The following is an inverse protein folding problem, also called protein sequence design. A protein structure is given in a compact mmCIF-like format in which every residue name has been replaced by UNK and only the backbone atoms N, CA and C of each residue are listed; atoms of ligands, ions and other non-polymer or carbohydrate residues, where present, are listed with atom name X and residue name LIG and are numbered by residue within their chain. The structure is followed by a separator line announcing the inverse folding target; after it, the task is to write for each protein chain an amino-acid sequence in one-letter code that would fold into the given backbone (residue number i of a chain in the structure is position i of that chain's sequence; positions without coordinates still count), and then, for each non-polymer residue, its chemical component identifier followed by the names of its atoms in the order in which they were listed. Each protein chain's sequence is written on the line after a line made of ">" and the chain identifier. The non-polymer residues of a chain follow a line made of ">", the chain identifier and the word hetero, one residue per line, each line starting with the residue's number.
data_IF_042228409389
#
_entry.id   IF_042228409389
#
_cell.length_a   1.000
_cell.length_b   1.000
_cell.length_c   1.000
_cell.angle_alpha   90.00
_cell.angle_beta   90.00
_cell.angle_gamma   90.00
#
_symmetry.space_group_name_H-M   'P 1'
#
loop_
_entity.id
_entity.type
_entity.pdbx_description
1 polymer ?
#
# COMPACT_ATOMS: atom_id res chain seq x y z
N UNK A 1 7.38 -17.95 20.69
CA UNK A 1 5.64 -17.69 20.50
C UNK A 1 5.73 -17.62 19.20
N UNK A 2 4.47 -17.62 19.04
CA UNK A 2 3.78 -17.17 17.36
C UNK A 2 2.90 -15.69 17.49
N UNK A 3 3.63 -15.17 16.83
CA UNK A 3 3.41 -13.23 16.75
C UNK A 3 3.00 -13.05 15.02
N UNK A 4 1.83 -12.34 15.59
CA UNK A 4 1.66 -11.55 14.30
C UNK A 4 1.87 -9.99 14.56
N UNK A 5 2.61 -9.35 13.79
CA UNK A 5 3.51 -8.12 13.70
C UNK A 5 2.76 -7.23 12.72
N UNK A 6 1.94 -6.23 12.64
CA UNK A 6 1.44 -5.13 12.15
C UNK A 6 2.56 -4.56 11.98
N UNK A 7 2.42 -4.04 10.70
CA UNK A 7 3.91 -2.59 10.67
C UNK A 7 3.26 -1.35 9.80
N UNK A 8 3.45 -0.66 10.41
CA UNK A 8 2.48 1.03 9.93
C UNK A 8 3.33 1.61 8.68
N UNK A 9 2.80 2.74 8.64
CA UNK A 9 3.81 3.12 7.32
C UNK A 9 4.83 3.52 7.58
N UNK A 10 5.61 3.84 8.48
CA UNK A 10 6.94 4.39 8.90
C UNK A 10 7.53 3.42 8.42
N UNK A 11 7.19 1.86 8.64
CA UNK A 11 8.11 0.67 8.81
C UNK A 11 8.21 0.31 7.44
N UNK A 12 7.65 0.95 6.18
CA UNK A 12 7.78 0.97 4.70
C UNK A 12 7.97 2.04 4.35
N UNK A 13 8.02 3.20 4.84
CA UNK A 13 8.21 4.68 3.94
C UNK A 13 8.31 5.61 5.49
N UNK A 14 9.70 5.96 5.75
CA UNK A 14 10.06 6.60 6.79
C UNK A 14 10.13 8.26 6.54
N UNK A 15 10.43 8.41 5.32
CA UNK A 15 10.07 10.23 4.52
C UNK A 15 9.00 10.04 4.00
N UNK A 16 7.79 10.61 4.09
CA UNK A 16 6.46 10.78 3.20
C UNK A 16 6.87 11.40 2.01
N UNK A 17 7.93 12.20 1.92
CA UNK A 17 8.41 12.98 0.69
C UNK A 17 9.17 12.47 -0.36
N UNK A 18 10.17 11.32 0.21
CA UNK A 18 10.03 10.71 -0.49
C UNK A 18 9.72 9.15 -1.31
N UNK A 19 9.57 9.10 -2.61
CA UNK A 19 8.79 8.60 -2.93
C UNK A 19 9.60 7.34 -3.53
N UNK A 20 10.67 6.80 -3.57
CA UNK A 20 11.47 6.33 -4.70
C UNK A 20 11.24 4.89 -3.99
N UNK A 21 11.24 3.60 -5.11
CA UNK A 21 11.36 2.23 -4.37
C UNK A 21 13.10 1.97 -3.67
N UNK A 22 13.69 2.56 -3.60
CA UNK A 22 15.32 2.79 -3.00
C UNK A 22 15.04 3.32 -1.81
N UNK A 23 13.70 4.40 -2.13
CA UNK A 23 14.05 5.22 0.10
C UNK A 23 12.62 3.79 0.84
N UNK A 24 11.94 3.20 0.24
CA UNK A 24 11.47 2.49 0.56
C UNK A 24 11.94 0.85 0.89
N UNK A 25 12.89 0.58 0.15
CA UNK A 25 13.84 -0.84 0.39
C UNK A 25 14.50 -0.20 1.77
N UNK A 26 15.51 0.86 1.53
CA UNK A 26 16.11 1.26 2.59
C UNK A 26 15.68 0.79 4.40
N UNK A 27 13.85 1.90 4.19
CA UNK A 27 13.20 1.82 5.34
C UNK A 27 12.74 0.02 5.53
N UNK A 28 12.56 -0.54 4.63
CA UNK A 28 12.52 -2.50 5.02
C UNK A 28 13.40 -2.87 5.84
N UNK A 29 14.82 -2.54 5.57
CA UNK A 29 16.13 -2.75 5.99
C UNK A 29 16.40 -2.71 7.10
N UNK A 30 15.60 -1.34 7.59
CA UNK A 30 16.31 -0.90 8.86
C UNK A 30 14.85 -1.89 9.81
N UNK A 31 14.15 -2.00 9.47
CA UNK A 31 12.55 -2.49 9.86
C UNK A 31 13.09 -4.06 9.81
N UNK A 32 13.64 -4.59 8.74
CA UNK A 32 13.72 -5.84 8.84
C UNK A 32 14.95 -6.72 10.38
N UNK A 33 15.52 -5.63 10.67
CA UNK A 33 16.85 -5.83 11.89
C UNK A 33 16.03 -6.06 13.24
N UNK A 34 15.04 -5.34 13.40
CA UNK A 34 14.04 -5.54 14.25
C UNK A 34 13.18 -7.00 14.35
N UNK A 35 12.92 -7.25 12.82
CA UNK A 35 12.19 -8.12 12.99
C UNK A 35 12.69 -9.49 13.19
N UNK A 36 14.01 -9.24 12.49
CA UNK A 36 15.19 -10.21 12.85
C UNK A 36 15.54 -10.67 14.44
N UNK A 37 15.96 -9.77 14.95
CA UNK A 37 15.87 -10.12 16.15
C UNK A 37 14.84 -10.91 17.14
N UNK A 38 13.23 -10.51 17.59
CA UNK A 38 12.16 -11.51 17.37
C UNK A 38 12.29 -13.06 17.12
N UNK A 39 12.79 -13.04 15.34
CA UNK A 39 13.40 -14.60 15.62
C UNK A 39 14.15 -15.18 15.88
N UNK A 40 15.19 -14.43 16.00
CA UNK A 40 16.59 -14.93 17.13
C UNK A 40 16.27 -15.35 18.33
N UNK A 41 15.30 -14.90 18.95
CA UNK A 41 14.43 -15.01 20.34
C UNK A 41 13.71 -16.20 20.28
N UNK A 42 13.35 -16.71 19.48
CA UNK A 42 13.01 -18.12 18.92
C UNK A 42 11.38 -17.77 18.30
N UNK A 43 11.33 -16.74 18.31
CA UNK A 43 9.63 -16.46 17.83
C UNK A 43 9.59 -17.13 16.49
N UNK A 44 7.98 -16.76 16.14
CA UNK A 44 7.58 -17.39 14.53
C UNK A 44 6.87 -16.35 13.83
N UNK A 45 7.16 -15.52 13.51
CA UNK A 45 6.35 -14.26 12.92
C UNK A 45 5.30 -14.55 11.71
N UNK A 46 4.77 -13.83 11.63
CA UNK A 46 3.43 -13.35 10.65
C UNK A 46 3.50 -12.08 10.48
N UNK A 47 3.57 -11.18 9.59
CA UNK A 47 3.83 -10.19 9.05
C UNK A 47 2.44 -9.09 8.58
N UNK A 48 2.05 -8.41 9.18
CA UNK A 48 1.02 -7.75 7.97
C UNK A 48 1.43 -6.16 7.71
N UNK A 49 0.75 -5.68 6.91
CA UNK A 49 1.24 -3.99 6.52
C UNK A 49 0.25 -3.25 6.15
N UNK A 50 0.62 -2.26 6.49
CA UNK A 50 -0.49 -1.10 5.80
C UNK A 50 0.11 -1.04 4.28
N UNK A 51 -1.13 -0.30 2.89
CA UNK A 51 -0.31 -0.03 1.46
C UNK A 51 -0.60 1.31 1.29
N UNK A 52 -1.20 2.36 2.19
CA UNK A 52 -1.89 3.25 1.58
C UNK A 52 -0.43 4.55 0.90
N UNK A 53 0.39 4.64 1.51
CA UNK A 53 1.32 5.78 -0.04
C UNK A 53 1.79 4.53 -1.02
N UNK A 54 1.76 3.35 -0.93
CA UNK A 54 2.39 2.55 -2.24
C UNK A 54 1.13 2.44 -3.08
N UNK A 55 0.13 1.56 -2.78
CA UNK A 55 -1.14 1.79 -3.74
C UNK A 55 -1.69 3.08 -4.14
N UNK A 56 -1.06 4.39 -3.52
CA UNK A 56 -1.81 5.38 -4.09
C UNK A 56 -0.36 5.98 -4.69
N UNK A 57 0.68 5.63 -4.96
CA UNK A 57 1.70 6.01 -5.63
C UNK A 57 1.41 5.12 -7.20
N UNK A 58 0.90 3.63 -6.95
CA UNK A 58 0.46 2.97 -7.99
C UNK A 58 -0.80 3.56 -8.78
N UNK A 59 -1.98 3.93 -8.46
CA UNK A 59 -2.28 5.05 -8.64
C UNK A 59 -1.96 5.85 -9.57
N UNK A 60 -1.44 6.91 -8.98
CA UNK A 60 -1.16 7.60 -9.67
C UNK A 60 -0.11 7.48 -10.50
N UNK A 61 0.70 6.80 -10.55
CA UNK A 61 1.46 6.46 -11.70
C UNK A 61 0.61 5.81 -13.09
N UNK A 62 -0.89 5.13 -12.77
CA UNK A 62 -1.18 4.75 -13.84
C UNK A 62 -2.20 6.24 -14.56
N UNK A 63 -2.60 6.93 -13.25
CA UNK A 63 -3.47 7.86 -13.79
C UNK A 63 -2.71 9.24 -14.78
N UNK A 64 -1.16 8.83 -14.63
CA UNK A 64 -0.27 9.68 -15.17
C UNK A 64 -0.31 9.43 -16.64
N UNK A 65 -0.08 8.11 -16.85
CA UNK A 65 0.06 7.30 -17.81
C UNK A 65 -1.08 7.54 -18.71
N UNK A 66 -2.19 7.83 -18.53
CA UNK A 66 -3.65 7.58 -19.08
C UNK A 66 -3.51 9.11 -19.46
N UNK A 67 -2.80 9.93 -18.78
CA UNK A 67 -2.83 11.84 -19.09
C UNK A 67 -2.32 11.51 -20.50
N UNK A 68 -1.14 10.81 -21.05
CA UNK A 68 -0.09 10.81 -21.86
C UNK A 68 -0.83 10.06 -23.47
N UNK A 69 -1.88 9.02 -22.47
CA UNK A 69 -2.26 8.15 -23.66
C UNK A 69 -2.99 7.46 -23.51
N UNK A 70 -4.18 7.99 -24.04
CA UNK A 70 -5.98 7.61 -23.49
C UNK A 70 -6.39 5.95 -23.43
N UNK A 71 -5.22 5.65 -24.80
CA UNK A 71 -5.39 4.19 -24.29
C UNK A 71 -5.16 2.97 -23.57
N UNK A 72 -4.33 3.79 -22.29
CA UNK A 72 -4.39 3.32 -21.05
C UNK A 72 -5.42 3.10 -20.54
N UNK A 73 -5.78 2.12 -19.24
CA UNK A 73 -6.80 1.89 -18.63
C UNK A 73 -6.42 2.22 -17.20
N UNK A 74 -6.95 2.63 -16.39
CA UNK A 74 -6.94 2.35 -14.94
C UNK A 74 -7.29 0.65 -13.97
N UNK A 75 -6.25 0.01 -13.76
CA UNK A 75 -6.58 -1.05 -13.05
C UNK A 75 -7.75 -1.03 -11.69
N UNK A 76 -8.82 -1.47 -11.46
CA UNK A 76 -9.50 -1.87 -10.48
C UNK A 76 -8.40 -1.61 -9.29
N UNK A 77 -9.36 -0.89 -8.34
CA UNK A 77 -8.54 -0.93 -6.90
C UNK A 77 -8.08 -1.83 -6.26
N UNK A 78 -8.90 -3.13 -6.23
CA UNK A 78 -8.71 -3.99 -5.32
C UNK A 78 -6.95 -4.69 -6.23
N UNK A 79 -6.98 -4.57 -7.58
CA UNK A 79 -6.01 -4.87 -8.28
C UNK A 79 -4.86 -3.90 -8.11
N UNK A 80 -4.71 -3.05 -8.24
CA UNK A 80 -3.48 -1.86 -7.45
C UNK A 80 -3.46 -2.25 -6.07
N UNK A 81 -4.31 -2.78 -5.34
CA UNK A 81 -4.08 -3.14 -4.24
C UNK A 81 -3.60 -4.56 -4.23
N UNK A 82 -3.32 -5.78 -4.78
CA UNK A 82 -3.15 -6.79 -5.30
C UNK A 82 -1.40 -6.64 -5.54
N UNK A 83 -1.16 -6.02 -6.55
CA UNK A 83 0.19 -5.02 -7.10
C UNK A 83 1.00 -4.57 -5.48
N UNK A 84 0.32 -3.50 -4.78
CA UNK A 84 1.14 -3.42 -3.59
C UNK A 84 1.45 -4.24 -2.54
N UNK A 85 0.45 -5.47 -2.43
CA UNK A 85 1.27 -6.49 -1.73
C UNK A 85 2.26 -7.35 -2.72
N UNK A 86 2.39 -7.42 -3.87
CA UNK A 86 3.66 -7.75 -4.73
C UNK A 86 4.84 -7.28 -4.40
N UNK A 87 4.80 -5.52 -4.36
CA UNK A 87 6.04 -4.87 -4.07
C UNK A 87 6.39 -4.62 -2.62
N UNK A 88 5.49 -4.57 -1.72
CA UNK A 88 5.62 -4.07 -0.59
C UNK A 88 6.77 -6.05 0.12
N UNK A 89 5.74 -6.27 -0.11
CA UNK A 89 6.21 -8.04 0.13
C UNK A 89 7.22 -8.63 -0.62
N UNK A 90 7.49 -7.89 -1.88
CA UNK A 90 8.99 -8.22 -2.51
C UNK A 90 9.95 -7.32 -1.55
N UNK A 91 9.98 -5.85 -0.98
CA UNK A 91 11.20 -5.25 -0.49
C UNK A 91 11.27 -6.20 1.25
N UNK A 92 10.33 -6.27 1.93
CA UNK A 92 10.10 -6.96 3.43
C UNK A 92 11.13 -8.44 2.76
N UNK A 93 10.30 -8.97 2.05
CA UNK A 93 11.17 -10.37 1.54
C UNK A 93 12.65 -10.48 1.80
N UNK A 94 13.00 -9.77 0.87
CA UNK A 94 14.36 -9.48 0.22
C UNK A 94 15.34 -8.98 1.54
N UNK A 95 14.81 -7.92 2.08
CA UNK A 95 15.75 -7.03 3.20
C UNK A 95 15.40 -8.39 4.54
N UNK A 96 14.35 -8.79 4.61
CA UNK A 96 14.25 -9.77 6.00
C UNK A 96 15.25 -11.00 5.80
N UNK A 97 15.64 -11.76 4.06
CA UNK A 97 15.94 -12.42 3.74
C UNK A 97 17.68 -12.63 4.12
N UNK A 98 17.92 -10.98 3.75
CA UNK A 98 19.26 -10.49 3.99
C UNK A 98 20.16 -10.24 5.12
N UNK A 99 19.00 -9.58 5.48
CA UNK A 99 19.15 -10.21 7.51
C UNK A 99 19.34 -11.32 8.38
N UNK A 100 18.64 -12.08 8.24
CA UNK A 100 18.42 -13.28 8.46
C UNK A 100 20.14 -14.37 7.64
N UNK A 101 20.57 -14.01 6.41
CA UNK A 101 21.76 -14.79 5.86
C UNK A 101 22.69 -13.59 6.75
N UNK A 102 22.98 -12.56 6.94
CA UNK A 102 24.06 -11.86 7.65
C UNK A 102 24.15 -12.01 9.41
N UNK A 103 23.06 -12.63 9.97
CA UNK A 103 23.42 -13.49 11.45
C UNK A 103 23.54 -14.76 11.27
N UNK A 104 23.69 -15.63 10.13
CA UNK A 104 23.45 -16.85 9.85
C UNK A 104 22.45 -17.48 10.11
N UNK A 105 21.10 -17.02 10.21
CA UNK A 105 19.92 -17.42 10.31
C UNK A 105 19.48 -18.27 9.24
N UNK A 106 19.09 -19.52 9.13
CA UNK A 106 18.99 -20.65 8.53
C UNK A 106 16.85 -20.64 8.46
N UNK A 107 16.40 -19.51 7.94
CA UNK A 107 14.80 -19.61 7.67
C UNK A 107 14.54 -19.27 6.41
N UNK A 108 13.45 -19.70 6.22
CA UNK A 108 12.69 -18.97 4.37
C UNK A 108 11.86 -17.74 4.98
N UNK A 109 11.49 -16.97 4.13
CA UNK A 109 10.66 -15.78 4.10
C UNK A 109 9.77 -16.01 3.20
N UNK A 110 8.58 -15.87 3.18
CA UNK A 110 7.62 -15.79 1.75
C UNK A 110 6.44 -14.70 1.85
N UNK A 111 6.25 -14.20 0.77
CA UNK A 111 5.20 -13.18 0.80
C UNK A 111 3.84 -13.91 0.34
N UNK A 112 2.53 -14.10 0.98
CA UNK A 112 1.22 -14.39 -0.06
C UNK A 112 0.32 -13.27 -0.24
N UNK A 113 0.04 -13.58 -1.44
CA UNK A 113 -1.06 -12.57 -1.99
C UNK A 113 -2.38 -12.97 -1.39
N UNK A 114 -3.00 -12.04 -0.93
CA UNK A 114 -4.57 -12.11 0.79
C UNK A 114 -5.52 -11.48 0.34
N UNK A 115 -6.42 -12.24 -0.04
CA UNK A 115 -7.70 -11.92 -0.10
C UNK A 115 -8.54 -11.81 1.06
N UNK A 116 -9.34 -10.54 1.42
CA UNK A 116 -10.27 -10.97 2.39
C UNK A 116 -11.99 -10.52 2.25
N UNK A 117 -12.42 -11.70 2.76
CA UNK A 117 -13.94 -11.16 2.42
C UNK A 117 -14.56 -10.27 3.59
N UNK A 118 -15.38 -9.37 2.68
CA UNK A 118 -15.85 -8.08 3.18
C UNK A 118 -17.32 -8.31 2.70
N UNK A 119 -17.96 -7.35 4.21
CA UNK A 119 -19.76 -7.57 3.89
C UNK A 119 -20.63 -6.28 2.61
N UNK A 120 -20.62 -7.09 2.04
CA UNK A 120 -21.49 -6.21 0.48
C UNK A 120 -22.50 -5.25 1.20
N UNK A 121 -22.97 -5.41 2.49
CA UNK A 121 -23.69 -4.22 2.71
C UNK A 121 -23.32 -3.44 4.47
N UNK A 122 -21.53 -3.31 4.02
CA UNK A 122 -21.04 -2.97 4.81
C UNK A 122 -21.47 -1.29 4.80
N UNK A 123 -21.16 -0.50 6.00
CA UNK A 123 -21.99 1.10 5.82
C UNK A 123 -20.69 1.76 5.55
N UNK A 124 -19.59 1.19 5.23
CA UNK A 124 -18.05 2.21 4.99
C UNK A 124 -18.29 2.21 3.29
N UNK A 125 -19.07 1.08 2.58
CA UNK A 125 -19.52 1.65 0.93
C UNK A 125 -20.55 2.55 0.50
N UNK A 126 -21.30 2.97 1.79
CA UNK A 126 -22.34 3.97 2.05
C UNK A 126 -21.33 5.23 1.74
N UNK A 127 -20.25 5.81 2.63
CA UNK A 127 -19.48 6.52 3.40
C UNK A 127 -18.12 6.31 3.05
N UNK A 128 -17.64 6.05 1.87
CA UNK A 128 -16.34 6.61 1.13
C UNK A 128 -15.32 7.58 1.89
N UNK A 129 -14.51 7.40 2.46
CA UNK A 129 -13.60 8.25 3.83
C UNK A 129 -12.19 8.46 3.30
N UNK A 130 -11.97 7.09 2.88
CA UNK A 130 -10.24 6.71 2.74
C UNK A 130 -9.74 7.39 0.92
N UNK A 131 -8.89 8.77 1.26
CA UNK A 131 -8.43 9.37 0.26
C UNK A 131 -7.15 8.98 -0.67
N UNK A 132 -7.12 8.74 -2.07
CA UNK A 132 -6.27 7.77 -2.72
C UNK A 132 -5.85 8.33 -4.04
N UNK A 133 -4.74 8.18 -4.63
CA UNK A 133 -4.57 8.54 -5.68
C UNK A 133 -3.94 9.86 -6.01
N UNK A 134 -3.94 10.50 -7.26
CA UNK A 134 -3.84 11.66 -7.33
C UNK A 134 -4.85 12.87 -6.76
N UNK A 135 -4.07 14.18 -6.92
CA UNK A 135 -5.17 15.40 -6.08
C UNK A 135 -5.55 15.76 -7.79
N UNK A 136 -6.85 16.29 -8.13
CA UNK A 136 -7.94 17.04 -9.13
C UNK A 136 -8.09 18.45 -8.75
N UNK A 137 -8.01 19.25 -9.90
CA UNK A 137 -9.02 20.28 -9.96
C UNK A 137 -10.30 19.98 -9.90
N UNK A 138 -11.16 21.19 -9.40
CA UNK A 138 -12.75 20.67 -9.16
C UNK A 138 -13.59 19.93 -10.11
N UNK A 139 -12.78 20.52 -11.46
CA UNK A 139 -13.88 20.89 -12.91
C UNK A 139 -13.46 19.40 -13.07
N UNK A 140 -11.86 19.04 -13.02
CA UNK A 140 -11.76 17.55 -13.51
C UNK A 140 -12.48 16.31 -12.52
N UNK A 141 -12.81 16.44 -11.15
CA UNK A 141 -13.25 15.48 -10.33
C UNK A 141 -14.42 15.44 -10.55
N UNK A 142 -15.18 16.64 -10.72
CA UNK A 142 -17.13 16.40 -10.80
C UNK A 142 -16.78 16.18 -12.48
N UNK A 143 -15.88 15.79 -13.65
CA UNK A 143 -15.59 14.84 -14.53
C UNK A 143 -15.65 13.56 -14.46
N UNK A 144 -14.76 13.55 -13.37
CA UNK A 144 -14.39 12.04 -13.02
C UNK A 144 -15.69 12.05 -12.59
N UNK A 145 -15.94 11.94 -11.23
CA UNK A 145 -17.42 12.08 -11.15
C UNK A 145 -18.93 11.33 -12.10
N UNK A 146 -18.83 12.07 -12.98
CA UNK A 146 -20.04 11.75 -14.06
C UNK A 146 -19.56 10.46 -14.99
N UNK A 147 -18.17 10.88 -15.26
CA UNK A 147 -17.81 9.82 -16.15
C UNK A 147 -17.79 8.30 -15.63
N UNK A 148 -17.16 8.35 -14.46
CA UNK A 148 -16.36 6.64 -14.30
C UNK A 148 -17.07 6.45 -12.67
N UNK A 149 -17.88 7.39 -12.11
CA UNK A 149 -19.01 7.42 -11.04
C UNK A 149 -17.77 7.52 -9.73
N UNK A 150 -16.82 8.06 -9.19
CA UNK A 150 -15.72 8.20 -8.69
C UNK A 150 -16.81 9.03 -7.77
N UNK A 151 -16.38 9.13 -6.40
CA UNK A 151 -17.04 10.00 -5.23
C UNK A 151 -14.97 10.15 -4.86
N UNK A 152 -15.33 11.92 -5.31
CA UNK A 152 -14.42 12.34 -5.17
C UNK A 152 -14.47 13.83 -3.54
N UNK A 153 -13.46 13.56 -2.52
CA UNK A 153 -14.08 14.44 -1.85
C UNK A 153 -12.57 15.90 -1.82
N UNK A 154 -12.96 17.21 -1.01
CA UNK A 154 -12.01 17.93 -1.39
C UNK A 154 -11.00 17.72 0.25
N UNK A 155 -9.86 18.03 0.30
CA UNK A 155 -8.41 17.48 0.72
C UNK A 155 -7.91 19.38 1.20
N UNK A 156 -8.99 19.91 2.66
CA UNK A 156 -8.13 20.86 3.20
C UNK A 156 -7.20 21.90 2.26
N UNK A 157 -8.08 21.99 0.90
CA UNK A 157 -7.59 23.57 0.02
C UNK A 157 -6.68 22.89 -0.74
N UNK A 158 -6.12 21.51 -0.60
CA UNK A 158 -4.81 21.22 -1.67
C UNK A 158 -5.65 20.80 -3.44
N UNK A 159 -6.99 20.03 -3.44
CA UNK A 159 -7.67 19.97 -3.91
C UNK A 159 -8.35 19.08 -3.88
N UNK A 160 -8.96 18.04 -4.61
CA UNK A 160 -10.12 17.07 -4.34
C UNK A 160 -9.17 15.71 -5.14
N UNK A 161 -9.50 14.48 -3.94
CA UNK A 161 -9.13 13.27 -4.11
C UNK A 161 -10.24 12.35 -4.73
N UNK A 162 -9.82 11.22 -5.07
CA UNK A 162 -10.87 10.13 -5.09
C UNK A 162 -10.90 9.58 -3.74
N UNK A 163 -12.09 9.05 -2.87
CA UNK A 163 -11.92 8.12 -1.59
C UNK A 163 -12.68 6.83 -2.50
N UNK A 164 -11.98 5.57 -1.68
CA UNK A 164 -12.92 4.90 -1.46
C UNK A 164 -13.28 4.14 0.21
N UNK A 165 -14.46 3.20 -0.02
CA UNK A 165 -15.04 2.28 0.69
C UNK A 165 -13.50 2.08 1.72
N UNK A 166 -13.80 1.90 3.01
CA UNK A 166 -13.11 0.90 3.86
C UNK A 166 -13.67 0.09 4.71
N UNK A 167 -14.37 -0.82 4.34
CA UNK A 167 -15.74 -1.43 5.42
C UNK A 167 -14.70 -2.44 6.17
N UNK A 168 -15.28 -3.32 7.30
CA UNK A 168 -15.06 -4.17 8.18
C UNK A 168 -14.78 -5.27 7.73
#
# INVERSE_FOLDING_TARGET
>A
MKIVLALGGNALQSNPKDKSAKAQLETCKETAKSIVDLIEDGHTISIVHGNGPQVGQIVATVEDAIKQNETNVLFPFDVCGAFSQGYIGYHLQNAISEELARRNINKHVATIITQVVVDKNDKGFQNPTKPIGSFYSKEIAEKLEKEQGYIMKEDAGRGYRRVVASPK
#
